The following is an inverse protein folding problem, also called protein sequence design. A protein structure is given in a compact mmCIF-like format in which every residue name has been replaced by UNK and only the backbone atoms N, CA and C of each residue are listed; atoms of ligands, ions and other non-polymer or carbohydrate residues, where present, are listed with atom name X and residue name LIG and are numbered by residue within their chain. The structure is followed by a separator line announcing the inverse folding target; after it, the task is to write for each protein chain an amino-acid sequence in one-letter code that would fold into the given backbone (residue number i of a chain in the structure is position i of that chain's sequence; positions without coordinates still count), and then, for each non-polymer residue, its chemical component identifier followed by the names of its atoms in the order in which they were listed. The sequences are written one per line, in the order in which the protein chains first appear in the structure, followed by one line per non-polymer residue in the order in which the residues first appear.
data_IF_550081823045
#
_entry.id   IF_550081823045
#
_cell.length_a   1.000
_cell.length_b   1.000
_cell.length_c   1.000
_cell.angle_alpha   90.00
_cell.angle_beta   90.00
_cell.angle_gamma   90.00
#
_symmetry.space_group_name_H-M   'P 1'
#
loop_
_entity.id
_entity.type
_entity.pdbx_description
1 polymer ?
#
# COMPACT_ATOMS: atom_id res chain seq x y z
N UNK A 1 -24.88 31.39 -4.46
CA UNK A 1 -24.78 31.57 -3.10
C UNK A 1 -24.94 29.55 -2.85
N UNK A 2 -24.20 28.92 -2.38
CA UNK A 2 -24.19 27.47 -1.22
C UNK A 2 -23.03 27.43 -1.17
N UNK A 3 -22.66 27.88 -0.75
CA UNK A 3 -21.18 27.33 0.05
C UNK A 3 -21.85 26.61 1.38
N UNK A 4 -21.10 25.25 1.34
CA UNK A 4 -21.22 24.35 2.58
C UNK A 4 -20.10 24.14 3.06
N UNK A 5 -19.90 24.67 4.28
CA UNK A 5 -18.52 24.58 5.24
C UNK A 5 -18.38 23.01 5.65
N UNK A 6 -17.03 22.79 5.75
CA UNK A 6 -16.47 21.53 6.74
C UNK A 6 -17.51 20.49 7.19
N UNK A 7 -17.08 19.47 6.96
CA UNK A 7 -17.15 18.07 7.33
C UNK A 7 -15.51 17.70 7.45
N UNK A 8 -14.93 18.77 8.73
CA UNK A 8 -13.32 18.30 9.60
C UNK A 8 -13.78 17.33 10.27
N UNK A 9 -13.79 16.10 9.49
CA UNK A 9 -13.66 14.50 10.34
C UNK A 9 -12.34 13.51 9.59
N UNK A 10 -11.21 13.72 10.51
CA UNK A 10 -9.83 13.08 10.23
C UNK A 10 -9.78 11.94 9.09
N UNK A 11 -10.94 11.80 7.36
CA UNK A 11 -10.49 10.73 7.08
C UNK A 11 -9.28 10.66 6.54
N UNK A 12 -8.29 9.92 7.18
CA UNK A 12 -6.85 9.20 6.62
C UNK A 12 -6.58 9.35 4.80
N UNK A 13 -6.34 10.21 3.91
CA UNK A 13 -5.97 9.60 2.67
C UNK A 13 -5.19 8.52 2.33
N UNK A 14 -5.42 7.62 1.32
CA UNK A 14 -5.42 6.06 1.38
C UNK A 14 -3.36 6.50 1.01
N UNK A 15 -2.82 7.46 1.12
CA UNK A 15 -1.41 7.68 1.19
C UNK A 15 -1.07 7.48 2.81
N UNK A 16 -1.70 7.73 3.88
CA UNK A 16 -1.60 7.84 5.20
C UNK A 16 -1.77 6.74 5.79
N UNK A 17 -3.03 6.06 5.20
CA UNK A 17 -3.33 4.48 5.64
C UNK A 17 -2.34 3.70 5.14
N UNK A 18 -1.97 3.63 3.89
CA UNK A 18 -1.08 2.47 4.01
C UNK A 18 0.89 2.42 3.92
N UNK A 19 0.85 3.78 4.53
CA UNK A 19 2.52 4.65 5.07
C UNK A 19 2.38 4.20 6.47
N UNK A 20 3.96 3.39 6.47
CA UNK A 20 3.30 2.20 8.08
C UNK A 20 3.17 1.23 7.72
N UNK A 21 2.45 0.73 6.96
CA UNK A 21 1.93 -0.72 6.76
C UNK A 21 3.30 -1.92 6.20
N UNK A 22 3.70 -3.34 6.54
CA UNK A 22 3.79 -4.21 5.84
C UNK A 22 3.57 -4.71 4.61
N UNK A 23 4.44 -4.71 3.84
CA UNK A 23 4.79 -5.34 2.50
C UNK A 23 4.77 -6.85 2.79
N UNK A 24 4.07 -7.61 2.68
CA UNK A 24 4.65 -9.18 2.70
C UNK A 24 4.64 -9.54 4.43
N UNK A 25 5.31 -10.57 5.22
CA UNK A 25 5.45 -11.64 6.66
C UNK A 25 6.28 -10.72 6.95
N UNK A 26 5.92 -10.62 8.52
CA UNK A 26 7.59 -10.10 9.23
C UNK A 26 8.44 -10.61 9.38
N UNK A 27 8.55 -11.80 8.93
CA UNK A 27 9.56 -13.04 8.44
C UNK A 27 9.88 -13.05 7.35
N UNK A 28 9.75 -12.90 6.70
CA UNK A 28 10.11 -12.66 5.48
C UNK A 28 10.71 -11.90 4.53
N UNK A 29 11.70 -11.59 3.35
CA UNK A 29 12.31 -10.24 3.05
C UNK A 29 10.84 -9.85 2.01
N UNK A 30 11.18 -8.47 1.80
CA UNK A 30 10.22 -8.05 1.05
C UNK A 30 10.49 -8.73 -0.66
N UNK A 31 9.93 -9.33 -1.73
CA UNK A 31 10.20 -9.04 -2.78
C UNK A 31 9.36 -9.20 -3.90
N UNK A 32 9.84 -9.18 -4.89
CA UNK A 32 8.48 -9.10 -5.89
C UNK A 32 8.12 -10.50 -6.27
N UNK A 33 6.52 -9.50 -6.85
CA UNK A 33 5.51 -11.12 -6.56
C UNK A 33 6.31 -12.06 -8.27
N UNK A 34 6.51 -11.16 -8.88
CA UNK A 34 6.83 -11.87 -10.59
C UNK A 34 8.26 -12.13 -10.70
N UNK A 35 9.33 -11.82 -10.33
CA UNK A 35 10.66 -12.31 -10.38
C UNK A 35 11.17 -12.86 -9.05
N UNK A 36 11.20 -12.54 -8.04
CA UNK A 36 11.29 -13.10 -6.49
C UNK A 36 12.36 -12.18 -6.53
N UNK A 37 12.63 -10.69 -6.83
CA UNK A 37 14.62 -10.53 -6.35
C UNK A 37 13.68 -9.74 -4.77
N UNK A 38 14.32 -9.71 -4.01
CA UNK A 38 14.18 -9.45 -2.70
C UNK A 38 14.71 -7.52 -3.00
N UNK A 39 13.51 -7.01 -2.19
CA UNK A 39 13.59 -5.69 -2.19
C UNK A 39 14.48 -5.29 -0.71
N UNK A 40 16.03 -4.25 -0.86
CA UNK A 40 16.45 -3.83 -0.36
C UNK A 40 15.75 -2.06 0.87
N UNK A 41 16.05 -1.85 1.96
CA UNK A 41 15.94 -0.90 2.25
C UNK A 41 16.33 0.33 1.65
N UNK A 42 15.57 1.41 1.59
CA UNK A 42 15.43 2.51 0.63
C UNK A 42 14.82 1.76 -0.67
N UNK A 43 14.28 0.82 -1.09
CA UNK A 43 14.29 0.52 -2.57
C UNK A 43 12.92 0.78 -3.37
N UNK A 44 12.52 1.75 -4.18
CA UNK A 44 11.64 2.16 -4.79
C UNK A 44 10.69 0.54 -5.47
N UNK A 45 9.37 0.52 -5.47
CA UNK A 45 8.72 -0.35 -5.65
C UNK A 45 7.15 0.28 -6.45
N UNK A 46 6.16 -0.62 -6.69
CA UNK A 46 4.80 -0.07 -7.07
C UNK A 46 4.02 -1.46 -5.99
N UNK A 47 3.05 -0.75 -5.56
CA UNK A 47 2.51 -1.95 -4.20
C UNK A 47 0.87 -1.98 -4.53
N UNK A 48 0.35 -3.27 -5.04
CA UNK A 48 -0.86 -3.14 -5.14
C UNK A 48 -1.69 -3.30 -3.94
N UNK A 49 -2.41 -2.50 -3.47
CA UNK A 49 -3.54 -2.53 -2.15
C UNK A 49 -4.87 -2.69 -2.20
N UNK A 50 -5.62 -3.88 -1.40
CA UNK A 50 -6.80 -4.05 -2.06
C UNK A 50 -7.55 -3.48 -0.49
N UNK A 51 -8.47 -3.22 -0.07
CA UNK A 51 -9.33 -3.39 1.00
C UNK A 51 -11.03 -3.69 0.66
N UNK A 52 -11.60 -4.84 1.12
CA UNK A 52 -12.98 -5.43 1.33
C UNK A 52 -13.30 -4.18 1.64
N UNK A 53 -14.47 -3.73 1.55
CA UNK A 53 -15.95 -3.33 1.67
C UNK A 53 -16.07 -3.68 3.06
N UNK A 54 -16.90 -5.05 3.46
CA UNK A 54 -16.99 -5.32 4.56
C UNK A 54 -15.40 -5.08 6.00
N UNK A 55 -14.14 -5.49 4.97
CA UNK A 55 -12.99 -6.09 5.81
C UNK A 55 -12.28 -4.62 6.66
N UNK A 56 -12.83 -3.77 6.39
CA UNK A 56 -11.97 -2.57 6.58
C UNK A 56 -10.51 -2.00 6.82
N UNK A 57 -9.64 -3.13 6.56
CA UNK A 57 -8.32 -2.55 6.70
C UNK A 57 -7.64 -3.23 5.33
N UNK A 58 -6.93 -2.03 4.75
CA UNK A 58 -5.98 -2.56 3.71
C UNK A 58 -4.86 -3.60 3.43
N UNK A 59 -5.27 -4.70 2.84
CA UNK A 59 -3.91 -5.50 2.40
C UNK A 59 -3.05 -4.99 1.39
N UNK A 60 -1.79 -6.11 1.31
CA UNK A 60 -0.78 -5.81 0.31
C UNK A 60 -0.49 -7.02 -0.27
N UNK A 61 -1.62 -7.55 -1.21
CA UNK A 61 -0.75 -8.82 -1.48
C UNK A 61 0.19 -8.95 -2.36
N UNK A 62 0.39 -8.14 -3.11
CA UNK A 62 1.14 -7.88 -4.35
C UNK A 62 2.28 -6.99 -4.27
N UNK A 63 3.66 -7.25 -4.63
CA UNK A 63 4.99 -5.93 -4.63
C UNK A 63 5.73 -6.26 -5.26
N UNK A 64 5.41 -5.38 -6.67
CA UNK A 64 6.38 -5.04 -8.01
C UNK A 64 7.31 -4.52 -8.22
N UNK A 65 8.82 -4.97 -8.76
CA UNK A 65 9.76 -3.88 -9.24
C UNK A 65 9.16 -3.23 -10.34
N UNK A 66 9.71 -1.86 -10.31
CA UNK A 66 9.37 -1.06 -11.73
C UNK A 66 9.43 -1.62 -12.89
N UNK A 67 10.32 -3.19 -13.08
CA UNK A 67 10.34 -3.70 -14.47
C UNK A 67 9.59 -4.51 -14.35
N UNK A 68 8.60 -5.01 -13.38
CA UNK A 68 7.90 -6.38 -13.49
C UNK A 68 6.24 -5.73 -13.42
N UNK A 69 6.22 -4.46 -13.00
CA UNK A 69 5.09 -3.92 -13.08
C UNK A 69 4.28 -3.60 -14.50
N UNK A 70 3.27 -4.01 -15.03
CA UNK A 70 2.79 -3.54 -16.12
C UNK A 70 1.45 -3.03 -16.11
N UNK A 71 1.09 -2.67 -14.88
CA UNK A 71 -0.63 -2.45 -14.94
C UNK A 71 -1.34 -3.32 -13.84
N UNK A 72 -2.25 -3.27 -13.40
CA UNK A 72 -3.26 -4.04 -13.06
C UNK A 72 -4.72 -3.92 -13.13
N UNK A 73 -5.31 -4.82 -13.46
CA UNK A 73 -7.06 -4.76 -14.16
C UNK A 73 -8.09 -4.81 -12.68
N UNK A 74 -8.29 -3.88 -12.56
CA UNK A 74 -9.17 -3.45 -11.33
C UNK A 74 -10.11 -5.01 -11.08
N UNK A 75 -10.36 -5.36 -9.46
CA UNK A 75 -11.53 -6.35 -9.41
C UNK A 75 -12.57 -5.98 -8.27
N UNK A 76 -13.69 -6.47 -9.61
CA UNK A 76 -15.26 -6.08 -8.63
C UNK A 76 -15.23 -6.61 -7.35
N UNK A 77 -15.50 -5.28 -6.67
CA UNK A 77 -16.17 -5.58 -5.31
C UNK A 77 -15.17 -5.54 -4.41
N UNK A 78 -14.12 -4.67 -4.48
CA UNK A 78 -13.47 -4.26 -3.58
C UNK A 78 -12.65 -3.03 -3.82
N UNK A 79 -11.91 -2.17 -2.92
CA UNK A 79 -11.79 -0.82 -2.65
C UNK A 79 -10.02 -1.31 -3.15
N UNK A 80 -9.18 -0.54 -4.27
CA UNK A 80 -8.07 -1.21 -4.99
C UNK A 80 -7.35 0.03 -5.24
N UNK A 81 -6.10 0.11 -4.86
CA UNK A 81 -4.69 1.01 -5.25
C UNK A 81 -3.46 0.70 -5.83
N UNK A 82 -3.54 1.25 -6.79
CA UNK A 82 -1.67 0.57 -6.83
C UNK A 82 -1.12 2.30 -6.75
N UNK A 83 0.06 1.89 -5.78
CA UNK A 83 0.36 2.81 -5.25
C UNK A 83 1.89 2.58 -5.51
N UNK A 84 2.97 3.64 -5.68
CA UNK A 84 4.45 4.13 -5.60
C UNK A 84 4.64 4.19 -4.04
N UNK A 85 5.69 3.77 -3.51
CA UNK A 85 6.33 3.85 -2.26
C UNK A 85 8.25 3.25 -2.15
N UNK A 86 8.30 3.74 -1.18
CA UNK A 86 9.79 3.29 -1.05
C UNK A 86 9.72 2.07 0.50
N UNK A 87 10.97 1.61 1.03
CA UNK A 87 10.89 0.46 1.74
C UNK A 87 11.48 1.16 2.35
N UNK A 88 11.13 1.09 3.38
CA UNK A 88 11.39 1.42 4.86
C UNK A 88 11.63 0.35 5.71
N UNK A 89 12.31 0.80 7.31
CA UNK A 89 12.52 0.36 8.41
C UNK A 89 11.91 0.77 9.56
N UNK A 90 10.70 -0.19 10.50
CA UNK A 90 10.40 0.53 11.59
C UNK A 90 10.77 -0.46 12.82
N UNK A 91 11.37 0.42 14.03
CA UNK A 91 12.03 0.03 14.69
C UNK A 91 10.46 -0.16 15.66
N UNK A 92 10.91 -1.43 16.58
CA UNK A 92 9.79 -2.00 17.23
C UNK A 92 10.48 -1.81 18.96
N UNK A 93 10.28 -0.75 19.49
CA UNK A 93 10.82 -0.61 21.05
C UNK A 93 10.93 -1.79 21.65
N UNK A 94 9.61 -2.35 21.98
CA UNK A 94 9.45 -3.40 23.19
C UNK A 94 10.27 -4.56 22.51
N UNK A 95 10.31 -5.12 21.17
CA UNK A 95 11.28 -5.88 20.61
C UNK A 95 12.68 -5.82 20.35
N UNK A 96 13.04 -4.70 20.16
CA UNK A 96 14.14 -4.33 19.07
C UNK A 96 14.19 -5.06 17.78
N UNK A 97 12.99 -4.92 17.53
CA UNK A 97 13.49 -5.94 15.81
C UNK A 97 12.84 -4.53 14.98
N UNK A 98 13.22 -4.66 13.83
CA UNK A 98 13.35 -3.86 12.58
C UNK A 98 12.02 -4.53 11.86
N UNK A 99 11.04 -3.46 11.70
CA UNK A 99 10.03 -4.35 10.40
C UNK A 99 10.12 -3.63 9.44
N UNK A 100 9.79 -4.14 8.11
CA UNK A 100 9.72 -3.55 6.93
C UNK A 100 8.52 -2.64 6.49
N UNK A 101 8.63 -1.40 6.38
CA UNK A 101 7.60 -0.55 5.84
C UNK A 101 7.20 0.18 4.90
N UNK A 102 6.23 0.90 4.50
CA UNK A 102 6.12 1.87 3.27
C UNK A 102 5.99 2.71 3.60
N UNK A 103 7.43 4.11 3.15
CA UNK A 103 7.35 5.05 3.03
C UNK A 103 7.36 5.23 2.04
N UNK A 104 7.06 6.73 1.98
CA UNK A 104 7.36 8.10 0.94
C UNK A 104 6.03 7.45 -0.17
N UNK A 105 4.87 6.86 0.08
CA UNK A 105 3.47 6.82 -0.61
C UNK A 105 3.02 7.26 -1.36
N UNK A 106 2.67 7.04 -2.74
CA UNK A 106 1.94 8.13 -3.47
C UNK A 106 1.29 6.96 -4.66
N UNK A 107 -0.48 7.66 -4.23
CA UNK A 107 -1.12 7.19 -5.06
C UNK A 107 -1.33 7.11 -6.69
N UNK A 108 -1.16 6.51 -7.18
CA UNK A 108 -1.38 6.57 -9.32
C UNK A 108 -2.36 6.01 -9.54
N UNK A 109 -3.39 5.12 -8.72
CA UNK A 109 -4.91 4.67 -9.44
C UNK A 109 -5.14 4.44 -7.91
N UNK A 110 -6.26 4.80 -7.97
CA UNK A 110 -7.44 3.96 -6.81
C UNK A 110 -8.90 3.61 -7.33
N UNK A 111 -9.23 2.83 -7.41
CA UNK A 111 -10.44 2.21 -8.18
C UNK A 111 -11.26 1.95 -6.69
N UNK A 112 -12.49 2.33 -6.70
CA UNK A 112 -13.48 1.92 -6.51
C UNK A 112 -14.43 0.21 -6.33
N UNK A 113 -14.84 -0.21 -5.59
CA UNK A 113 -15.36 -1.32 -5.65
C UNK A 113 -16.90 -1.64 -6.77
N UNK A 114 -17.53 -0.40 -7.31
CA UNK A 114 -17.45 -0.54 -8.79
C UNK A 114 -16.87 -0.39 -9.89
N UNK A 115 -15.89 0.22 -10.00
CA UNK A 115 -14.71 0.59 -11.35
C UNK A 115 -14.55 -0.78 -11.79
N UNK A 116 -14.92 -1.81 -11.74
CA UNK A 116 -14.26 -2.74 -12.47
C UNK A 116 -14.45 -2.98 -13.98
#
# INVERSE_FOLDING_TARGET
MSERPAANCCERSVEQVLTGLLPGSTTAPVQCTVCERQFQDGADLVVYAQRCVDGGVWELPRVYCRSCFAGVEPTLGVWEAVVTARLGSMLIPTGRTHRPCLTEVGVRTLSGPSEG
#
